data_IF_652906093478
#
_entry.id   IF_652906093478
#
_cell.length_a   1.000
_cell.length_b   1.000
_cell.length_c   1.000
_cell.angle_alpha   90.00
_cell.angle_beta   90.00
_cell.angle_gamma   90.00
#
_symmetry.space_group_name_H-M   'P 1'
#
loop_
_entity.id
_entity.type
_entity.pdbx_description
1 polymer ?
#
# COMPACT_ATOMS: atom_id res chain seq x y z
N UNK A 1 -7.13 35.93 20.77
CA UNK A 1 -8.65 35.95 20.23
C UNK A 1 -8.36 35.51 18.59
N UNK A 2 -7.35 35.45 18.51
CA UNK A 2 -7.27 34.84 16.58
C UNK A 2 -7.50 33.70 16.64
N UNK A 3 -7.72 32.52 17.19
CA UNK A 3 -7.99 30.93 17.20
C UNK A 3 -9.59 30.88 16.60
N UNK A 4 -10.53 31.05 16.90
CA UNK A 4 -11.75 31.31 16.64
C UNK A 4 -12.13 31.47 15.29
N UNK A 5 -11.61 32.27 14.46
CA UNK A 5 -11.94 32.66 13.09
C UNK A 5 -10.97 31.52 12.11
N UNK A 6 -10.04 31.37 12.51
CA UNK A 6 -8.82 30.25 12.03
C UNK A 6 -9.47 28.89 12.03
N UNK A 7 -10.03 28.16 13.00
CA UNK A 7 -11.15 27.41 12.99
C UNK A 7 -12.34 27.27 12.17
N UNK A 8 -12.80 28.33 11.81
CA UNK A 8 -14.21 28.84 11.59
C UNK A 8 -14.00 28.39 9.98
N UNK A 9 -13.15 29.20 9.48
CA UNK A 9 -12.53 29.02 7.66
C UNK A 9 -12.44 27.35 7.57
N UNK A 10 -11.75 27.19 8.56
CA UNK A 10 -11.21 25.21 8.31
C UNK A 10 -12.48 24.77 8.76
N UNK A 11 -13.76 24.70 9.22
CA UNK A 11 -14.96 24.09 8.90
C UNK A 11 -15.67 24.25 8.20
N UNK A 12 -15.75 25.73 7.74
CA UNK A 12 -16.38 26.24 6.21
C UNK A 12 -15.29 25.03 4.94
N UNK A 13 -14.07 25.24 4.89
CA UNK A 13 -13.28 24.31 3.61
C UNK A 13 -13.70 22.92 4.05
N UNK A 14 -13.77 22.31 5.40
CA UNK A 14 -13.91 21.04 5.32
C UNK A 14 -15.49 20.77 4.72
N UNK A 15 -16.55 21.06 4.84
CA UNK A 15 -17.84 21.38 4.50
C UNK A 15 -17.56 21.40 3.20
N UNK A 16 -17.35 22.09 2.62
CA UNK A 16 -16.75 22.75 1.15
C UNK A 16 -16.47 21.25 0.32
N UNK A 17 -15.40 20.81 1.19
CA UNK A 17 -14.66 19.69 0.55
C UNK A 17 -15.52 17.90 0.72
N UNK A 18 -16.13 18.29 1.64
CA UNK A 18 -17.22 16.99 1.72
C UNK A 18 -18.14 17.10 0.78
N UNK A 19 -18.82 17.65 0.07
CA UNK A 19 -19.88 18.11 -0.90
C UNK A 19 -19.25 18.25 -2.38
N UNK A 20 -18.33 17.91 -2.46
CA UNK A 20 -18.04 18.36 -4.39
C UNK A 20 -19.05 17.54 -5.07
N UNK A 21 -19.80 16.30 -5.17
CA UNK A 21 -20.63 16.04 -5.50
C UNK A 21 -22.13 16.97 -5.82
N UNK A 22 -22.33 18.23 -4.52
CA UNK A 22 -23.27 19.21 -5.20
C UNK A 22 -22.49 20.30 -6.28
N UNK A 23 -21.52 20.55 -5.66
CA UNK A 23 -20.31 21.36 -6.56
C UNK A 23 -20.54 20.91 -7.60
N UNK A 24 -20.31 19.56 -8.22
CA UNK A 24 -20.24 19.78 -9.57
C UNK A 24 -21.92 19.75 -10.04
N UNK A 25 -22.95 19.23 -9.38
CA UNK A 25 -24.00 19.73 -10.14
C UNK A 25 -24.54 21.20 -10.83
N UNK A 26 -24.61 21.86 -9.23
CA UNK A 26 -24.67 22.88 -9.50
C UNK A 26 -23.64 23.79 -10.53
N UNK A 27 -22.60 23.46 -10.69
CA UNK A 27 -21.48 23.41 -11.65
C UNK A 27 -22.21 23.51 -12.83
N UNK A 28 -22.69 22.30 -13.32
CA UNK A 28 -23.26 21.45 -14.65
C UNK A 28 -24.25 22.12 -14.71
N UNK A 29 -25.30 22.46 -14.12
CA UNK A 29 -26.66 23.19 -14.44
C UNK A 29 -26.24 24.91 -14.22
N UNK A 30 -26.00 25.26 -13.87
CA UNK A 30 -25.40 27.29 -13.82
C UNK A 30 -24.69 27.34 -15.33
N UNK A 31 -23.97 26.10 -15.34
CA UNK A 31 -23.13 26.02 -17.05
C UNK A 31 -23.48 26.08 -18.21
N UNK A 32 -24.82 25.04 -17.79
CA UNK A 32 -25.71 24.90 -18.72
C UNK A 32 -26.84 25.87 -19.09
N UNK A 33 -26.89 26.42 -18.21
CA UNK A 33 -28.16 27.92 -18.51
C UNK A 33 -26.80 29.09 -18.81
N UNK A 34 -25.80 29.13 -18.79
CA UNK A 34 -24.96 30.43 -19.12
C UNK A 34 -24.90 29.81 -20.39
N UNK A 35 -24.62 28.76 -21.09
CA UNK A 35 -23.83 28.02 -22.78
C UNK A 35 -25.20 27.35 -23.26
N UNK A 36 -26.30 27.73 -22.65
CA UNK A 36 -27.60 27.57 -23.90
C UNK A 36 -27.74 28.25 -25.21
N UNK A 37 -28.32 27.66 -25.91
CA UNK A 37 -28.75 29.04 -27.07
C UNK A 37 -30.17 28.74 -26.07
N UNK A 38 -30.74 30.27 -26.94
CA UNK A 38 -31.98 31.23 -26.62
C UNK A 38 -33.24 29.99 -26.91
N UNK A 39 -33.17 29.00 -28.06
CA UNK A 39 -33.75 28.10 -28.12
C UNK A 39 -34.71 26.99 -26.63
N UNK A 40 -33.32 26.80 -26.03
CA UNK A 40 -33.35 25.95 -24.80
C UNK A 40 -34.29 26.38 -23.83
N UNK A 41 -33.52 27.70 -23.20
CA UNK A 41 -33.61 28.55 -22.42
C UNK A 41 -35.53 28.95 -22.40
N UNK A 42 -36.01 29.29 -23.41
CA UNK A 42 -37.37 29.28 -23.64
C UNK A 42 -38.15 27.82 -23.44
N UNK A 43 -37.77 26.88 -23.69
CA UNK A 43 -38.16 25.40 -23.66
C UNK A 43 -38.63 25.51 -21.87
N UNK A 44 -37.79 25.90 -21.46
CA UNK A 44 -37.64 25.73 -19.60
C UNK A 44 -38.45 26.47 -19.03
N UNK A 45 -38.70 27.86 -19.74
CA UNK A 45 -39.56 28.88 -19.70
C UNK A 45 -38.88 30.02 -18.64
N UNK A 46 -37.84 30.35 -18.75
CA UNK A 46 -36.79 31.12 -18.02
C UNK A 46 -37.16 32.69 -18.98
N UNK A 47 -37.98 33.50 -18.91
CA UNK A 47 -38.08 35.05 -19.41
C UNK A 47 -37.92 35.87 -18.41
N UNK A 48 -37.08 36.34 -19.47
CA UNK A 48 -36.02 37.42 -19.32
C UNK A 48 -34.86 37.10 -18.14
N UNK A 49 -34.12 35.69 -18.81
CA UNK A 49 -33.18 35.39 -18.01
C UNK A 49 -31.63 36.18 -18.18
N UNK A 50 -31.85 36.84 -19.29
CA UNK A 50 -30.56 38.15 -19.18
C UNK A 50 -30.38 39.07 -18.26
N UNK A 51 -31.36 39.41 -17.34
CA UNK A 51 -31.20 39.97 -15.90
C UNK A 51 -30.90 38.99 -14.48
N UNK A 52 -30.92 38.23 -15.09
CA UNK A 52 -29.97 36.54 -13.73
C UNK A 52 -28.67 36.58 -14.03
N UNK A 53 -28.32 36.50 -15.34
CA UNK A 53 -27.60 35.49 -15.87
C UNK A 53 -26.27 36.20 -15.82
N UNK A 54 -25.97 37.35 -14.78
CA UNK A 54 -24.64 37.63 -13.88
C UNK A 54 -24.70 36.91 -12.61
N UNK A 55 -25.47 36.84 -11.95
CA UNK A 55 -26.05 36.32 -11.08
C UNK A 55 -25.07 34.63 -11.10
N UNK A 56 -26.03 34.05 -11.92
CA UNK A 56 -25.94 32.66 -12.32
C UNK A 56 -24.41 32.23 -12.74
N UNK A 57 -23.78 33.43 -13.14
CA UNK A 57 -22.40 33.49 -13.60
C UNK A 57 -21.28 33.31 -12.50
N UNK A 58 -21.68 33.78 -11.14
CA UNK A 58 -21.22 34.34 -10.54
C UNK A 58 -21.27 32.87 -9.44
N UNK A 59 -22.85 32.12 -9.61
CA UNK A 59 -22.54 30.61 -8.87
C UNK A 59 -21.42 29.67 -9.90
N UNK A 60 -21.79 29.95 -11.05
CA UNK A 60 -21.02 29.01 -12.01
C UNK A 60 -19.54 29.32 -11.24
N UNK A 61 -18.94 30.43 -11.63
CA UNK A 61 -17.49 30.58 -11.35
C UNK A 61 -17.06 29.99 -9.60
N UNK A 62 -17.75 30.40 -9.35
CA UNK A 62 -17.55 29.85 -7.84
C UNK A 62 -17.90 28.55 -7.63
N UNK A 63 -18.93 27.56 -7.82
CA UNK A 63 -18.98 25.94 -7.77
C UNK A 63 -18.07 25.78 -8.99
N UNK A 64 -17.54 26.09 -10.02
CA UNK A 64 -16.35 25.77 -10.77
C UNK A 64 -14.97 25.58 -10.25
N UNK A 65 -14.39 27.12 -9.47
CA UNK A 65 -13.21 27.32 -8.83
C UNK A 65 -13.08 26.16 -7.53
N UNK A 66 -14.25 25.71 -6.79
CA UNK A 66 -14.21 24.95 -6.03
C UNK A 66 -13.70 23.50 -6.19
N UNK A 67 -14.38 23.12 -7.41
CA UNK A 67 -14.35 21.68 -8.38
C UNK A 67 -12.62 21.85 -8.73
N UNK A 68 -12.52 22.60 -9.53
CA UNK A 68 -10.36 23.09 -9.87
C UNK A 68 -10.04 22.93 -8.91
N UNK A 69 -9.78 23.16 -7.89
CA UNK A 69 -9.42 23.26 -6.09
C UNK A 69 -9.44 21.80 -5.57
N UNK A 70 -10.79 20.78 -5.56
CA UNK A 70 -10.42 19.43 -5.38
C UNK A 70 -10.07 18.48 -6.45
N UNK A 71 -10.18 18.79 -7.91
CA UNK A 71 -9.24 18.10 -8.64
C UNK A 71 -7.70 17.95 -8.55
N UNK A 72 -7.54 19.25 -8.03
CA UNK A 72 -6.19 19.33 -7.86
C UNK A 72 -5.46 19.21 -6.91
N UNK A 73 -5.96 18.80 -5.72
CA UNK A 73 -5.89 18.23 -4.02
C UNK A 73 -5.61 16.53 -4.56
N UNK A 74 -6.91 15.67 -5.69
CA UNK A 74 -7.04 14.86 -5.52
C UNK A 74 -5.98 14.08 -6.72
N UNK A 75 -5.34 15.22 -7.62
CA UNK A 75 -4.01 14.28 -7.89
C UNK A 75 -2.86 14.79 -7.71
N UNK A 76 -2.60 15.75 -7.09
CA UNK A 76 -1.91 15.84 -5.71
C UNK A 76 -1.24 14.64 -4.87
N UNK A 77 -2.59 14.43 -4.40
CA UNK A 77 -3.06 13.02 -3.08
C UNK A 77 -2.71 11.85 -3.84
N UNK A 78 -2.74 11.62 -5.28
CA UNK A 78 -2.61 10.59 -5.78
C UNK A 78 -1.23 10.60 -6.60
N UNK A 79 -0.32 11.28 -6.68
CA UNK A 79 1.23 11.47 -7.36
C UNK A 79 1.70 10.95 -5.25
N UNK A 80 1.38 11.82 -4.56
CA UNK A 80 1.95 11.62 -3.30
C UNK A 80 2.02 9.88 -3.11
N UNK A 81 1.07 9.62 -2.80
CA UNK A 81 0.66 8.15 -2.65
C UNK A 81 1.48 6.95 -3.44
N UNK A 82 1.19 7.50 -5.06
CA UNK A 82 2.29 6.67 -5.32
C UNK A 82 3.60 6.86 -5.82
N UNK A 83 4.32 7.66 -5.34
CA UNK A 83 5.44 8.31 -4.48
C UNK A 83 6.13 7.21 -3.25
N UNK A 84 4.90 7.76 -2.46
CA UNK A 84 5.53 6.91 -1.00
C UNK A 84 5.26 5.60 -1.55
N UNK A 85 4.38 4.80 -2.00
CA UNK A 85 4.67 3.17 -2.02
C UNK A 85 6.08 3.07 -2.86
N UNK A 86 6.64 3.92 -3.79
CA UNK A 86 7.28 3.34 -4.50
C UNK A 86 8.97 3.91 -3.76
N UNK A 87 8.72 4.44 -3.08
CA UNK A 87 9.84 4.73 -1.97
C UNK A 87 9.86 4.04 -0.64
N UNK A 88 8.72 3.64 -0.14
CA UNK A 88 8.57 1.92 0.63
C UNK A 88 9.43 1.26 -0.24
N UNK A 89 8.51 0.76 -1.03
CA UNK A 89 9.66 -0.67 -1.80
C UNK A 89 10.56 -0.42 -2.39
N UNK A 90 11.19 0.79 -2.69
CA UNK A 90 12.56 0.90 -2.84
C UNK A 90 13.73 1.07 -1.89
N UNK A 91 12.76 1.41 -0.21
CA UNK A 91 13.19 0.88 1.03
C UNK A 91 13.63 -0.30 1.48
N UNK A 92 12.10 -1.47 1.48
CA UNK A 92 12.79 -2.67 1.19
C UNK A 92 13.96 -3.53 0.53
N UNK A 93 13.25 -3.02 -0.99
CA UNK A 93 14.59 -4.04 -1.96
C UNK A 93 15.93 -3.13 -1.05
N UNK A 94 16.05 -1.93 -0.71
CA UNK A 94 17.47 -1.74 -0.22
C UNK A 94 17.83 -2.86 0.79
N UNK A 95 16.98 -3.27 1.63
CA UNK A 95 17.20 -4.47 2.71
C UNK A 95 17.90 -5.83 2.50
N UNK A 96 17.99 -6.11 1.19
CA UNK A 96 18.22 -7.24 0.32
C UNK A 96 19.67 -6.85 0.60
N UNK A 97 20.16 -5.89 -0.30
CA UNK A 97 21.48 -5.89 0.15
C UNK A 97 22.42 -5.16 1.34
N UNK A 98 21.78 -5.44 2.33
CA UNK A 98 22.03 -5.28 4.00
C UNK A 98 21.57 -6.65 4.72
N UNK A 99 21.28 -7.70 4.24
CA UNK A 99 21.36 -8.90 5.28
C UNK A 99 22.36 -9.11 5.56
N UNK A 100 22.25 -10.03 6.92
CA UNK A 100 23.87 -10.29 7.69
C UNK A 100 23.08 -12.21 7.40
N UNK A 101 24.16 -12.83 7.75
CA UNK A 101 24.34 -13.93 7.18
C UNK A 101 23.67 -15.26 8.51
N UNK A 102 23.11 -14.58 8.91
CA UNK A 102 21.35 -15.31 9.77
C UNK A 102 20.43 -14.99 8.82
N UNK A 103 20.27 -14.07 8.33
CA UNK A 103 19.04 -13.11 7.58
C UNK A 103 19.36 -14.17 6.43
N UNK A 104 20.13 -14.59 6.03
CA UNK A 104 20.57 -15.09 4.23
C UNK A 104 20.24 -16.07 4.60
N UNK A 105 20.63 -17.23 5.64
CA UNK A 105 21.13 -18.60 6.10
C UNK A 105 19.06 -18.66 6.24
N UNK A 106 17.81 -17.89 6.98
CA UNK A 106 16.76 -18.45 6.88
C UNK A 106 16.33 -18.05 5.50
N UNK A 107 16.41 -17.00 4.66
CA UNK A 107 16.09 -17.04 3.10
C UNK A 107 16.51 -18.33 2.30
N UNK A 108 17.76 -18.92 2.63
CA UNK A 108 18.29 -20.26 1.84
C UNK A 108 17.10 -21.00 2.25
N UNK A 109 16.70 -21.18 3.22
CA UNK A 109 15.74 -22.26 3.72
C UNK A 109 14.39 -22.48 2.95
N UNK A 110 13.82 -21.40 2.13
CA UNK A 110 12.74 -21.31 1.51
C UNK A 110 13.18 -22.04 0.05
N UNK A 111 14.86 -21.92 -0.77
CA UNK A 111 15.35 -22.98 -1.32
C UNK A 111 15.66 -24.14 -1.15
N UNK A 112 16.16 -24.57 -0.09
CA UNK A 112 16.42 -25.83 0.16
C UNK A 112 15.00 -26.84 0.35
N UNK A 113 14.22 -25.87 0.62
CA UNK A 113 12.55 -26.96 1.34
C UNK A 113 12.17 -26.93 -0.06
N UNK A 114 12.26 -26.47 -1.04
CA UNK A 114 11.39 -25.34 -2.67
C UNK A 114 10.31 -25.22 -2.34
N UNK A 115 9.87 -24.28 -1.09
CA UNK A 115 8.23 -24.15 -0.78
C UNK A 115 8.69 -22.45 -0.70
N UNK A 116 7.47 -21.74 -1.20
CA UNK A 116 7.06 -20.69 -0.66
C UNK A 116 6.55 -20.28 0.82
N UNK A 117 6.05 -20.96 1.65
CA UNK A 117 5.76 -20.97 2.54
C UNK A 117 6.49 -22.27 3.55
N UNK A 118 7.17 -21.27 4.87
CA UNK A 118 7.75 -22.28 5.93
C UNK A 118 7.39 -21.54 6.64
N UNK A 119 7.13 -23.31 8.22
CA UNK A 119 6.92 -22.57 9.51
C UNK A 119 7.93 -22.15 10.44
N UNK A 120 8.10 -21.28 10.65
CA UNK A 120 8.93 -20.65 11.75
C UNK A 120 8.67 -20.00 13.18
N UNK A 121 9.52 -19.65 14.35
CA UNK A 121 9.42 -18.97 15.38
C UNK A 121 9.47 -17.85 15.15
N UNK A 122 7.75 -16.88 15.28
CA UNK A 122 8.18 -16.05 15.11
C UNK A 122 9.12 -14.93 16.70
N UNK A 123 9.27 -15.92 17.78
CA UNK A 123 9.88 -15.23 18.67
C UNK A 123 11.36 -15.05 18.57
N UNK A 124 11.67 -15.81 17.34
CA UNK A 124 13.05 -15.58 16.88
C UNK A 124 13.92 -14.38 16.48
N UNK A 125 14.81 -14.27 17.49
CA UNK A 125 15.21 -12.52 16.80
C UNK A 125 16.02 -12.16 15.35
N UNK A 126 16.38 -13.56 14.53
CA UNK A 126 16.73 -12.91 13.13
C UNK A 126 14.93 -13.34 12.55
N UNK A 127 14.19 -13.94 13.03
CA UNK A 127 12.63 -14.20 12.31
C UNK A 127 11.90 -12.73 12.28
N UNK A 128 12.35 -12.24 13.90
CA UNK A 128 11.63 -11.12 14.09
C UNK A 128 11.91 -9.64 13.07
N UNK A 129 13.90 -9.76 13.33
CA UNK A 129 14.17 -8.76 12.22
C UNK A 129 13.64 -8.74 10.76
N UNK A 130 13.78 -9.91 10.30
CA UNK A 130 13.30 -10.50 8.91
C UNK A 130 11.67 -9.35 8.64
N UNK A 131 10.72 -9.72 9.24
CA UNK A 131 9.33 -9.54 9.89
C UNK A 131 9.32 -7.78 9.85
N UNK A 132 10.13 -7.01 11.00
CA UNK A 132 10.21 -6.02 10.79
C UNK A 132 10.70 -4.84 9.97
N UNK A 133 12.05 -5.98 8.82
CA UNK A 133 12.33 -5.12 7.77
C UNK A 133 11.35 -5.72 6.63
N UNK A 134 10.28 -5.60 6.07
CA UNK A 134 8.97 -6.77 5.54
C UNK A 134 10.00 -7.58 4.39
N UNK A 135 11.08 -8.19 5.10
CA UNK A 135 11.04 -9.30 4.06
C UNK A 135 10.66 -10.38 4.01
N UNK A 136 9.89 -10.70 5.36
CA UNK A 136 8.82 -11.63 5.36
C UNK A 136 7.59 -11.39 6.08
N UNK A 137 6.66 -12.24 5.71
CA UNK A 137 5.20 -11.55 5.80
C UNK A 137 4.63 -13.13 6.15
N UNK A 138 3.64 -12.31 7.06
CA UNK A 138 2.98 -13.58 7.69
C UNK A 138 1.80 -13.61 6.19
N UNK A 139 1.58 -15.39 5.87
CA UNK A 139 0.09 -15.72 4.78
C UNK A 139 -1.06 -14.97 5.44
N UNK A 140 -1.26 -14.77 4.75
CA UNK A 140 -3.10 -14.29 4.90
C UNK A 140 -4.10 -15.05 5.15
N UNK A 141 -4.01 -16.28 4.93
CA UNK A 141 -4.63 -17.50 5.40
C UNK A 141 -5.17 -17.51 6.76
N UNK A 142 -4.01 -16.97 7.78
CA UNK A 142 -3.97 -17.19 9.07
C UNK A 142 -5.55 -16.48 10.15
N UNK A 143 -6.61 -15.73 9.22
CA UNK A 143 -7.44 -15.48 9.35
C UNK A 143 -8.24 -16.15 10.51
N UNK A 144 -8.74 -17.72 10.42
CA UNK A 144 -9.44 -18.22 10.93
C UNK A 144 -8.94 -19.64 11.54
N UNK A 145 -7.86 -20.12 11.66
CA UNK A 145 -7.34 -21.18 12.47
C UNK A 145 -6.22 -21.40 13.62
N UNK A 146 -6.61 -21.33 14.21
CA UNK A 146 -5.72 -21.18 15.67
C UNK A 146 -5.48 -22.78 15.70
N UNK A 147 -4.21 -22.91 15.19
CA UNK A 147 -3.56 -23.60 16.22
C UNK A 147 -2.44 -23.44 16.06
N UNK A 148 -1.47 -22.31 16.87
CA UNK A 148 0.06 -22.04 16.80
C UNK A 148 0.23 -23.67 17.29
N UNK A 149 0.69 -24.81 16.53
CA UNK A 149 1.57 -25.76 17.46
C UNK A 149 2.31 -25.37 17.46
N UNK A 150 2.89 -24.82 19.16
CA UNK A 150 4.24 -25.03 19.29
C UNK A 150 4.93 -24.06 18.99
N UNK A 151 4.30 -22.18 19.00
CA UNK A 151 4.64 -20.73 18.26
C UNK A 151 5.00 -20.68 17.03
N UNK A 152 5.11 -21.53 16.46
CA UNK A 152 6.19 -21.63 14.80
C UNK A 152 4.39 -21.50 13.92
N UNK A 153 5.08 -20.23 12.91
CA UNK A 153 3.48 -19.27 12.15
C UNK A 153 4.67 -19.19 10.91
N UNK A 154 3.49 -19.77 9.90
CA UNK A 154 3.77 -20.23 8.36
C UNK A 154 3.87 -18.35 7.94
N UNK A 155 5.18 -18.39 7.21
CA UNK A 155 5.78 -17.19 7.02
C UNK A 155 5.97 -17.52 5.64
N UNK A 156 6.17 -16.19 4.67
CA UNK A 156 6.40 -16.31 3.42
C UNK A 156 7.26 -15.13 2.95
N UNK A 157 8.37 -15.47 2.27
CA UNK A 157 9.42 -14.00 1.61
C UNK A 157 8.04 -13.35 1.30
N UNK A 158 8.39 -11.85 1.54
CA UNK A 158 7.77 -10.83 0.69
C UNK A 158 7.42 -10.60 -0.89
N UNK A 159 6.04 -10.87 -1.82
CA UNK A 159 6.53 -11.00 -3.15
C UNK A 159 7.24 -9.97 -4.08
N UNK A 160 7.34 -8.74 -3.42
CA UNK A 160 8.38 -7.62 -4.05
C UNK A 160 9.62 -8.37 -3.51
N UNK A 161 9.94 -8.79 -2.55
CA UNK A 161 11.19 -9.04 -2.73
C UNK A 161 11.62 -10.31 -3.28
N UNK A 162 10.94 -11.52 -3.01
CA UNK A 162 10.69 -12.52 -4.15
C UNK A 162 10.92 -12.56 -5.29
N UNK A 163 10.76 -11.32 -5.84
CA UNK A 163 10.74 -10.58 -7.00
C UNK A 163 12.46 -10.77 -7.69
N UNK A 164 13.04 -10.20 -6.52
CA UNK A 164 14.56 -9.35 -6.36
C UNK A 164 15.41 -10.09 -5.92
N UNK A 165 15.48 -11.23 -4.94
CA UNK A 165 16.49 -12.28 -4.27
C UNK A 165 17.08 -13.00 -5.57
N UNK A 166 18.27 -13.32 -5.32
CA UNK A 166 18.86 -14.00 -6.81
C UNK A 166 19.92 -14.56 -5.51
N UNK A 167 20.24 -15.94 -6.07
CA UNK A 167 21.00 -17.17 -5.72
C UNK A 167 22.55 -16.40 -4.78
N UNK A 168 23.00 -15.56 -5.64
CA UNK A 168 23.93 -14.30 -5.20
C UNK A 168 24.04 -13.53 -3.62
N UNK A 169 22.51 -12.64 -3.47
CA UNK A 169 22.13 -11.96 -2.65
C UNK A 169 22.06 -12.97 -0.80
N UNK A 170 21.70 -13.97 -1.30
CA UNK A 170 21.50 -15.29 -0.20
C UNK A 170 22.41 -16.06 0.41
N UNK A 171 23.55 -16.07 -0.69
CA UNK A 171 25.15 -16.85 -0.79
C UNK A 171 23.94 -18.63 -0.96
N UNK A 172 23.79 -18.68 -1.89
CA UNK A 172 23.25 -19.56 -2.30
C UNK A 172 23.86 -20.38 -3.49
N UNK A 173 24.48 -21.50 -3.35
CA UNK A 173 25.69 -21.98 -4.40
C UNK A 173 24.54 -22.51 -5.75
N UNK A 174 25.17 -22.03 -6.86
CA UNK A 174 24.32 -22.32 -8.27
C UNK A 174 24.90 -23.82 -8.85
N UNK A 175 26.32 -24.65 -8.26
CA UNK A 175 26.03 -25.97 -8.21
C UNK A 175 26.24 -26.58 -7.03
N UNK A 176 25.44 -27.30 -6.74
CA UNK A 176 25.67 -28.44 -5.37
C UNK A 176 26.91 -29.71 -5.80
N UNK A 177 27.90 -29.32 -5.29
CA UNK A 177 28.93 -30.53 -4.73
C UNK A 177 28.86 -30.71 -3.75
N UNK A 178 30.07 -31.57 -2.89
CA UNK A 178 29.93 -31.99 -1.52
C UNK A 178 30.44 -30.43 -0.69
N UNK A 179 31.54 -29.64 -0.80
CA UNK A 179 31.93 -28.54 -0.19
C UNK A 179 30.65 -27.68 -0.08
N UNK A 180 29.78 -27.54 -1.20
CA UNK A 180 28.90 -26.62 -1.40
C UNK A 180 27.55 -26.88 -0.29
N UNK A 181 27.41 -28.61 -0.58
CA UNK A 181 26.21 -29.39 0.16
C UNK A 181 26.74 -29.07 2.12
N UNK A 182 28.46 -29.47 2.40
CA UNK A 182 28.42 -28.89 3.47
C UNK A 182 28.68 -27.67 3.76
N UNK A 183 28.31 -26.89 3.25
CA UNK A 183 28.45 -25.25 3.81
C UNK A 183 26.98 -24.95 3.89
N UNK A 184 25.81 -25.78 3.16
CA UNK A 184 24.79 -25.43 3.34
C UNK A 184 23.83 -25.97 4.44
N UNK A 185 24.58 -26.93 4.77
CA UNK A 185 24.45 -28.39 6.39
C UNK A 185 24.47 -27.01 7.01
N UNK A 186 25.72 -26.45 7.02
CA UNK A 186 26.18 -26.17 8.51
C UNK A 186 26.40 -24.67 8.78
N UNK A 187 25.24 -23.83 7.71
CA UNK A 187 24.67 -22.34 7.89
C UNK A 187 23.25 -22.74 7.93
N UNK A 188 22.46 -23.87 8.34
CA UNK A 188 21.15 -23.38 8.45
C UNK A 188 20.86 -23.57 9.49
N UNK A 189 19.57 -22.03 9.42
CA UNK A 189 19.55 -21.89 10.93
C UNK A 189 18.67 -22.75 12.16
N UNK A 190 19.77 -22.55 14.15
CA UNK A 190 19.13 -23.58 14.50
C UNK A 190 17.96 -24.15 14.93
N UNK A 191 16.73 -23.66 14.82
CA UNK A 191 15.41 -23.99 14.79
C UNK A 191 14.84 -24.85 13.38
N UNK A 192 15.70 -24.98 12.45
CA UNK A 192 15.55 -26.25 11.74
C UNK A 192 15.45 -27.58 12.01
N UNK A 193 16.35 -28.17 13.06
CA UNK A 193 16.30 -29.12 13.38
C UNK A 193 15.46 -29.40 14.47
N UNK A 194 14.71 -28.24 15.31
CA UNK A 194 13.43 -28.73 15.86
C UNK A 194 12.76 -28.60 15.40
N UNK A 195 12.02 -28.46 14.32
CA UNK A 195 10.77 -28.82 13.57
C UNK A 195 11.20 -30.02 12.93
N UNK A 196 12.27 -30.05 12.63
CA UNK A 196 12.36 -31.47 11.63
C UNK A 196 12.36 -32.95 12.70
N UNK A 197 12.53 -32.74 13.64
CA UNK A 197 12.32 -33.52 14.55
C UNK A 197 10.90 -33.46 14.81
N UNK A 198 10.16 -32.56 15.16
CA UNK A 198 8.18 -32.81 15.32
C UNK A 198 8.05 -33.52 14.17
N UNK A 199 8.13 -33.16 12.92
CA UNK A 199 7.83 -34.18 11.30
C UNK A 199 7.99 -35.62 11.28
N UNK A 200 9.25 -36.04 12.86
CA UNK A 200 9.42 -37.51 12.57
C UNK A 200 8.31 -37.97 13.29
N UNK A 201 8.39 -37.20 14.58
CA UNK A 201 7.23 -37.68 15.88
C UNK A 201 5.74 -37.83 15.77
N UNK A 202 5.64 -36.61 14.43
CA UNK A 202 4.03 -36.61 13.84
C UNK A 202 3.85 -37.46 12.80
N UNK A 203 5.02 -38.25 11.95
CA UNK A 203 4.60 -39.80 10.83
C UNK A 203 4.44 -41.08 11.87
#
# INVERSE_FOLDING_TARGET
KCSNNMDFIKLILYFFKQSTKIFFVLSVISGFIIFSNDKYIKVFGFERIDVYKPYISLVFLSSLSILLANIVIYIANCISRKMKRINLDKKKIKQLDNLDDFEKAVLREFYIEGKNSLKMPINDEVIAGLLSKNVLIYNSQFGNRSMAIGLDFPLSINPIIEEKITNEKIDFPEEINQETKDFLLNNRPDWVDRINCEKIIMK
#
